data_IF_346043973598
#
_entry.id   IF_346043973598
#
_cell.length_a   1.000
_cell.length_b   1.000
_cell.length_c   1.000
_cell.angle_alpha   90.00
_cell.angle_beta   90.00
_cell.angle_gamma   90.00
#
_symmetry.space_group_name_H-M   'P 1'
#
loop_
_entity.id
_entity.type
_entity.pdbx_description
1 polymer ?
#
# COMPACT_ATOMS: atom_id res chain seq x y z
N UNK A 1 13.21 -1.92 -80.69
CA UNK A 1 13.21 -1.84 -79.11
C UNK A 1 11.86 -1.87 -78.71
N UNK A 2 11.35 -3.09 -77.95
CA UNK A 2 10.29 -3.00 -77.33
C UNK A 2 10.70 -2.84 -76.07
N UNK A 3 10.45 -1.72 -75.58
CA UNK A 3 10.25 -1.36 -74.00
C UNK A 3 8.73 -2.02 -73.15
N UNK A 4 9.74 -2.90 -72.23
CA UNK A 4 8.85 -3.86 -71.02
C UNK A 4 8.42 -2.76 -70.16
N UNK A 5 7.40 -2.81 -69.42
CA UNK A 5 6.68 -1.83 -68.27
C UNK A 5 6.92 -2.61 -67.56
N UNK A 6 7.62 -2.63 -66.66
CA UNK A 6 7.82 -3.53 -65.15
C UNK A 6 6.87 -2.57 -64.15
N UNK A 7 5.44 -3.54 -64.04
CA UNK A 7 4.66 -3.13 -62.49
C UNK A 7 5.45 -3.29 -61.62
N UNK A 8 5.50 -2.08 -60.71
CA UNK A 8 5.64 -2.00 -59.32
C UNK A 8 4.39 -2.64 -58.64
N UNK A 9 4.16 -3.93 -57.93
CA UNK A 9 3.34 -4.16 -57.07
C UNK A 9 3.41 -3.53 -55.73
N UNK A 10 2.73 -2.73 -55.13
CA UNK A 10 3.19 -1.90 -53.88
C UNK A 10 2.04 -3.01 -53.14
N UNK A 11 3.00 -3.92 -52.03
CA UNK A 11 2.38 -4.64 -50.86
C UNK A 11 1.96 -3.59 -49.91
N UNK A 12 0.93 -3.55 -49.84
CA UNK A 12 0.03 -2.70 -48.61
C UNK A 12 0.53 -3.72 -47.10
N UNK A 13 1.28 -3.75 -46.35
CA UNK A 13 1.52 -4.17 -45.37
C UNK A 13 0.02 -3.77 -44.36
N UNK A 14 -1.30 -4.37 -43.84
CA UNK A 14 -2.00 -3.99 -43.20
C UNK A 14 -1.06 -4.03 -41.54
N UNK A 15 -1.59 -3.17 -40.57
CA UNK A 15 -0.52 -3.24 -39.37
C UNK A 15 -1.17 -4.87 -39.02
N UNK A 16 -0.28 -5.49 -38.33
CA UNK A 16 -0.45 -6.46 -37.62
C UNK A 16 -1.62 -6.16 -36.25
N UNK A 17 -2.43 -6.84 -36.02
CA UNK A 17 -3.37 -6.65 -34.99
C UNK A 17 -2.50 -6.86 -33.78
N UNK A 18 -2.55 -5.73 -32.53
CA UNK A 18 -1.24 -5.76 -31.82
C UNK A 18 -1.93 -6.68 -30.91
N UNK A 19 -1.35 -8.47 -30.65
CA UNK A 19 -1.72 -8.73 -29.44
C UNK A 19 -1.78 -8.44 -28.34
N UNK A 20 -2.93 -8.67 -27.68
CA UNK A 20 -3.45 -8.36 -26.32
C UNK A 20 -2.39 -9.04 -25.40
N UNK A 21 -1.88 -8.07 -24.72
CA UNK A 21 -0.66 -8.62 -23.55
C UNK A 21 -1.80 -9.39 -22.35
N UNK A 22 -1.29 -10.80 -22.25
CA UNK A 22 -2.42 -11.13 -20.93
C UNK A 22 -1.39 -11.36 -19.78
N UNK A 23 -2.03 -11.73 -18.95
CA UNK A 23 -1.29 -11.64 -17.35
C UNK A 23 -1.98 -12.60 -16.40
N UNK A 24 -1.30 -13.25 -15.63
CA UNK A 24 -1.53 -14.40 -14.71
C UNK A 24 -1.86 -14.22 -13.01
N UNK A 25 -2.59 -14.10 -12.49
CA UNK A 25 -2.80 -13.95 -11.21
C UNK A 25 -1.71 -15.05 -9.99
N UNK A 26 -1.43 -14.98 -9.08
CA UNK A 26 -0.68 -13.86 -8.66
C UNK A 26 0.68 -13.14 -9.26
N UNK A 27 0.44 -11.94 -9.89
CA UNK A 27 1.46 -11.34 -10.77
C UNK A 27 3.31 -11.08 -10.17
N UNK A 28 2.82 -11.48 -8.59
CA UNK A 28 3.79 -11.39 -7.70
C UNK A 28 3.58 -12.97 -6.90
N UNK A 29 4.19 -13.97 -7.72
CA UNK A 29 4.02 -15.26 -6.33
C UNK A 29 4.95 -15.22 -5.53
N UNK A 30 5.53 -14.26 -4.44
CA UNK A 30 6.08 -14.11 -3.43
C UNK A 30 5.48 -13.73 -1.93
N UNK A 31 5.61 -13.46 -0.67
CA UNK A 31 5.17 -13.01 0.54
C UNK A 31 5.48 -11.55 0.10
N UNK A 32 4.36 -11.06 -0.24
CA UNK A 32 4.46 -9.52 -0.34
C UNK A 32 2.86 -9.16 0.04
N UNK A 33 2.75 -9.21 1.57
CA UNK A 33 1.36 -8.78 2.11
C UNK A 33 1.09 -7.43 2.30
N UNK A 34 -0.15 -7.02 2.23
CA UNK A 34 -0.37 -5.86 2.26
C UNK A 34 -0.17 -4.53 1.37
N UNK A 35 0.22 -4.96 0.00
CA UNK A 35 0.37 -4.40 -0.72
C UNK A 35 0.04 -2.17 -0.56
N UNK A 36 0.49 -1.60 -1.48
CA UNK A 36 -0.14 -0.27 -1.58
C UNK A 36 0.43 0.49 -2.56
N UNK A 37 -0.15 0.72 -4.17
CA UNK A 37 0.61 0.90 -5.32
C UNK A 37 0.11 2.38 -5.46
N UNK A 38 0.78 3.09 -6.32
CA UNK A 38 0.53 4.36 -6.74
C UNK A 38 1.24 4.24 -8.03
N UNK A 39 0.87 5.82 -9.13
CA UNK A 39 1.90 5.61 -10.10
C UNK A 39 2.07 7.24 -10.00
N UNK A 40 3.66 7.39 -10.83
CA UNK A 40 3.84 8.63 -10.73
C UNK A 40 4.58 8.97 -12.05
N UNK A 41 3.46 10.05 -12.84
CA UNK A 41 4.04 9.25 -14.33
C UNK A 41 3.70 8.57 -15.19
N UNK A 42 4.45 7.62 -15.39
CA UNK A 42 4.59 6.44 -16.44
C UNK A 42 4.11 5.13 -16.00
N UNK A 43 5.55 5.39 -14.29
CA UNK A 43 6.02 4.64 -13.78
C UNK A 43 4.63 3.92 -12.13
N UNK A 44 5.16 3.10 -12.08
CA UNK A 44 4.40 2.22 -10.54
C UNK A 44 5.67 1.98 -10.05
N UNK A 45 4.79 2.45 -8.90
CA UNK A 45 5.39 2.09 -7.32
C UNK A 45 4.81 1.33 -6.31
N UNK A 46 4.96 0.23 -5.93
CA UNK A 46 4.61 -0.59 -4.92
C UNK A 46 5.41 -0.63 -3.23
N UNK A 47 4.87 -0.67 -2.54
CA UNK A 47 5.29 -0.96 -0.94
C UNK A 47 4.44 -2.14 -0.42
N UNK A 48 5.51 -2.90 0.38
CA UNK A 48 4.68 -4.07 1.20
C UNK A 48 4.87 -4.25 2.49
N UNK A 49 4.23 -4.88 3.26
CA UNK A 49 4.94 -5.04 5.16
C UNK A 49 5.64 -6.16 5.08
N UNK A 50 6.44 -5.79 5.77
CA UNK A 50 8.26 -6.53 6.31
C UNK A 50 7.74 -7.09 7.36
N UNK A 51 7.04 -6.74 8.54
CA UNK A 51 6.85 -7.34 9.93
C UNK A 51 8.41 -6.85 10.42
N UNK A 52 9.56 -7.94 10.77
CA UNK A 52 10.41 -7.97 11.66
C UNK A 52 11.85 -7.72 10.29
N UNK A 53 11.64 -8.24 9.47
CA UNK A 53 12.80 -8.63 8.38
C UNK A 53 13.11 -6.95 7.81
N UNK A 54 14.48 -6.50 7.85
CA UNK A 54 15.48 -5.79 8.04
C UNK A 54 16.27 -6.46 6.50
N UNK A 55 16.49 -5.53 5.80
CA UNK A 55 15.69 -4.22 5.49
C UNK A 55 14.33 -3.90 5.59
N UNK A 56 14.14 -3.07 5.95
CA UNK A 56 12.27 -3.26 5.90
C UNK A 56 11.54 -2.54 5.12
N UNK A 57 10.42 -2.51 4.74
CA UNK A 57 9.70 -2.13 3.63
C UNK A 57 10.22 -2.09 2.32
N UNK A 58 10.13 -3.06 1.78
CA UNK A 58 10.39 -2.90 0.40
C UNK A 58 9.76 -1.77 -0.82
N UNK A 59 10.19 -1.37 -1.52
CA UNK A 59 10.16 -0.58 -2.23
C UNK A 59 10.51 -1.34 -4.17
N UNK A 60 9.27 -1.57 -4.95
CA UNK A 60 9.43 -2.34 -6.21
C UNK A 60 8.43 -1.36 -6.97
N UNK A 61 8.98 -1.14 -8.18
CA UNK A 61 8.48 -0.52 -9.11
C UNK A 61 8.28 -1.48 -10.82
N UNK A 62 7.44 -0.50 -11.32
CA UNK A 62 6.59 -1.21 -12.74
C UNK A 62 6.13 -0.54 -13.81
N UNK A 63 6.69 -0.67 -14.63
CA UNK A 63 5.62 0.12 -15.98
C UNK A 63 4.67 -0.67 -16.73
N UNK A 64 3.98 -1.98 -16.21
CA UNK A 64 2.96 -2.37 -16.84
C UNK A 64 2.29 -3.11 -15.51
N UNK A 65 2.35 -2.87 -14.46
CA UNK A 65 1.75 -3.21 -13.25
C UNK A 65 1.86 -4.90 -13.26
N UNK A 66 2.61 -5.85 -14.16
CA UNK A 66 2.88 -7.31 -14.29
C UNK A 66 4.52 -7.19 -13.97
N UNK A 67 4.93 -6.43 -14.34
CA UNK A 67 6.57 -6.82 -14.16
C UNK A 67 7.31 -6.14 -13.18
N UNK A 68 7.31 -6.54 -12.30
CA UNK A 68 8.24 -5.90 -10.96
C UNK A 68 9.83 -6.07 -10.43
N UNK A 69 10.47 -5.46 -9.97
CA UNK A 69 11.72 -4.98 -9.65
C UNK A 69 11.67 -4.16 -8.14
N UNK A 70 12.67 -4.52 -7.49
CA UNK A 70 12.77 -4.24 -6.04
C UNK A 70 13.60 -2.90 -6.43
N UNK A 71 13.83 -1.73 -5.83
CA UNK A 71 14.50 -1.01 -6.57
C UNK A 71 15.12 -0.28 -4.91
N UNK A 72 14.84 -0.34 -3.84
CA UNK A 72 15.41 0.06 -2.59
C UNK A 72 14.23 -0.56 -1.35
N UNK A 73 14.63 -0.28 -0.45
CA UNK A 73 13.96 -0.14 0.78
C UNK A 73 13.82 1.33 1.70
N UNK A 74 12.62 1.29 2.00
CA UNK A 74 12.19 2.95 2.95
C UNK A 74 13.19 2.32 4.63
N UNK A 75 13.29 1.51 5.05
CA UNK A 75 14.22 1.32 6.35
C UNK A 75 15.68 0.40 6.22
N UNK A 76 16.84 0.70 6.10
CA UNK A 76 17.79 0.35 6.26
C UNK A 76 17.95 -0.65 7.41
N UNK A 77 17.68 -0.23 8.76
CA UNK A 77 17.25 -1.00 9.51
C UNK A 77 15.79 -1.08 9.97
N UNK A 78 15.55 -2.20 10.93
CA UNK A 78 13.83 -1.35 11.82
C UNK A 78 14.53 -0.55 13.36
N UNK A 79 14.03 0.69 13.27
CA UNK A 79 15.07 1.63 14.41
C UNK A 79 14.00 1.72 16.11
N UNK A 80 13.18 0.84 15.94
CA UNK A 80 11.91 0.92 16.66
C UNK A 80 12.41 0.61 18.44
N UNK A 81 13.59 -0.18 18.27
CA UNK A 81 14.13 -0.98 19.63
C UNK A 81 14.66 -1.76 20.02
N UNK A 82 15.47 -2.12 21.09
CA UNK A 82 16.34 -3.45 21.12
C UNK A 82 16.19 -4.61 20.82
N UNK A 83 14.61 -5.05 21.03
CA UNK A 83 13.99 -6.22 20.80
C UNK A 83 13.92 -6.68 19.12
N UNK A 84 14.05 -5.37 18.35
CA UNK A 84 13.97 -5.74 17.14
C UNK A 84 15.95 -6.15 16.01
N UNK A 85 16.80 -5.69 17.33
CA UNK A 85 18.22 -5.91 17.40
C UNK A 85 18.38 -7.10 17.83
N UNK A 86 19.43 -8.25 17.07
CA UNK A 86 20.14 -10.01 17.13
C UNK A 86 20.90 -9.68 17.19
N UNK A 87 21.83 -8.54 18.60
CA UNK A 87 22.69 -8.83 18.74
C UNK A 87 23.47 -9.68 19.52
N UNK A 88 24.49 -10.26 19.06
CA UNK A 88 25.37 -12.04 18.99
C UNK A 88 26.06 -11.28 20.44
N UNK A 89 26.98 -12.54 20.98
CA UNK A 89 26.87 -13.94 20.29
C UNK A 89 25.70 -14.43 21.36
N UNK A 90 25.15 -15.20 20.19
CA UNK A 90 24.16 -16.05 20.85
C UNK A 90 24.31 -17.41 21.06
N UNK A 91 23.78 -17.97 22.44
CA UNK A 91 24.55 -19.37 22.92
C UNK A 91 22.94 -20.05 23.18
N UNK A 92 22.92 -20.70 21.58
CA UNK A 92 21.68 -21.08 21.83
C UNK A 92 21.91 -22.70 22.20
N UNK A 93 21.61 -23.12 23.15
CA UNK A 93 21.52 -24.20 24.45
C UNK A 93 20.20 -24.62 23.79
N UNK A 94 19.58 -25.93 23.42
CA UNK A 94 18.26 -26.28 23.95
C UNK A 94 18.31 -26.78 25.49
N UNK A 95 17.36 -25.94 25.77
CA UNK A 95 15.89 -25.94 27.14
C UNK A 95 15.67 -24.29 27.47
N UNK A 96 16.52 -23.48 27.11
CA UNK A 96 16.73 -22.61 28.26
C UNK A 96 17.12 -20.86 27.98
N UNK A 97 17.74 -21.20 26.90
CA UNK A 97 18.43 -19.94 26.08
C UNK A 97 17.20 -19.21 25.18
N UNK A 98 16.75 -17.86 25.84
CA UNK A 98 15.69 -16.53 25.01
C UNK A 98 16.69 -16.11 25.34
N UNK A 99 17.70 -15.35 23.59
CA UNK A 99 18.31 -13.94 23.21
C UNK A 99 17.93 -13.43 24.18
N UNK A 100 18.42 -12.29 24.82
CA UNK A 100 18.22 -10.79 25.38
C UNK A 100 18.17 -10.30 24.23
N UNK A 101 16.96 -10.29 22.88
CA UNK A 101 16.26 -9.44 21.91
C UNK A 101 15.89 -10.51 21.00
N UNK A 102 16.46 -9.15 20.01
CA UNK A 102 15.56 -10.02 18.33
C UNK A 102 14.24 -11.34 18.56
N UNK A 103 12.85 -10.70 19.62
CA UNK A 103 11.98 -11.29 19.89
C UNK A 103 10.78 -11.02 18.90
N UNK A 104 10.96 -9.99 18.09
CA UNK A 104 9.90 -9.68 17.73
C UNK A 104 9.37 -10.02 15.86
N UNK A 105 9.44 -11.12 15.82
CA UNK A 105 9.03 -12.05 14.90
C UNK A 105 7.69 -12.15 15.00
N UNK A 106 7.02 -11.88 13.73
CA UNK A 106 5.98 -11.20 13.15
C UNK A 106 5.11 -10.15 13.29
N UNK A 107 6.26 -9.29 14.25
CA UNK A 107 6.10 -8.06 14.98
C UNK A 107 6.72 -6.70 14.04
N UNK A 108 6.56 -5.41 14.21
CA UNK A 108 7.53 -4.39 13.29
C UNK A 108 6.54 -3.75 12.67
N UNK A 109 6.75 -3.53 11.40
CA UNK A 109 6.50 -3.02 10.04
C UNK A 109 4.98 -3.73 9.67
N UNK A 110 3.98 -3.60 9.93
CA UNK A 110 2.73 -4.11 9.48
C UNK A 110 2.04 -2.64 8.09
N UNK A 111 0.97 -3.27 7.61
CA UNK A 111 0.63 -2.61 6.12
C UNK A 111 1.12 -1.10 5.93
N UNK A 112 1.83 -0.79 5.29
CA UNK A 112 1.87 0.01 4.90
C UNK A 112 1.72 1.15 3.96
N UNK A 113 1.49 2.71 3.53
CA UNK A 113 0.59 3.41 2.81
C UNK A 113 2.36 4.37 1.91
N UNK A 114 1.77 4.07 0.85
CA UNK A 114 2.59 5.11 -0.26
C UNK A 114 1.97 6.59 -0.96
N UNK A 115 2.33 7.44 -0.61
CA UNK A 115 1.40 8.54 -1.95
C UNK A 115 2.80 9.30 -2.23
N UNK A 116 2.34 9.99 -3.65
CA UNK A 116 3.34 11.25 -3.94
C UNK A 116 2.64 12.31 -3.49
N UNK A 117 2.91 13.31 -3.16
CA UNK A 117 2.76 14.67 -2.84
C UNK A 117 4.04 15.48 -2.75
N UNK A 118 3.51 16.59 -3.12
CA UNK A 118 4.67 17.62 -3.38
C UNK A 118 6.24 17.49 -3.99
N UNK A 119 5.91 16.48 -4.74
CA UNK A 119 7.42 16.07 -5.59
C UNK A 119 8.01 15.21 -4.55
N UNK A 120 7.58 14.47 -3.55
CA UNK A 120 8.09 13.35 -2.52
C UNK A 120 7.41 12.07 -2.99
N UNK A 121 8.41 11.07 -2.44
CA UNK A 121 7.56 10.03 -1.64
C UNK A 121 7.31 9.90 -0.42
N UNK A 122 6.24 9.69 0.05
CA UNK A 122 5.18 9.63 1.80
C UNK A 122 5.30 7.73 1.84
N UNK A 123 6.00 7.19 2.97
CA UNK A 123 5.58 6.49 3.13
C UNK A 123 5.51 6.47 5.10
N UNK A 124 3.84 5.88 5.01
CA UNK A 124 3.45 5.28 6.32
C UNK A 124 3.27 3.55 6.96
N UNK A 125 3.94 3.44 8.06
CA UNK A 125 3.53 2.56 8.37
C UNK A 125 2.99 2.49 10.02
N UNK A 126 2.21 1.33 10.65
CA UNK A 126 2.33 1.04 12.01
C UNK A 126 3.23 0.10 12.75
N UNK A 127 3.37 -0.04 13.64
CA UNK A 127 4.44 -1.09 14.66
C UNK A 127 3.12 -0.85 15.63
N UNK A 128 2.40 -2.42 15.42
CA UNK A 128 0.98 -2.35 16.79
C UNK A 128 1.75 -1.51 18.19
N UNK A 129 2.98 -1.63 18.14
CA UNK A 129 3.27 -1.57 19.90
C UNK A 129 3.92 -0.50 19.97
N UNK A 130 5.04 0.17 18.65
CA UNK A 130 5.28 1.58 19.28
C UNK A 130 4.83 2.84 18.29
N UNK A 131 3.43 2.67 17.93
CA UNK A 131 2.45 3.66 16.78
C UNK A 131 2.79 3.80 15.47
N UNK A 132 2.65 4.90 15.14
CA UNK A 132 2.69 4.97 13.57
C UNK A 132 3.77 6.01 12.87
N UNK A 133 4.07 5.72 11.84
CA UNK A 133 5.70 6.39 11.61
C UNK A 133 5.22 6.54 9.73
N UNK A 134 6.59 7.46 9.87
CA UNK A 134 6.85 7.86 8.37
C UNK A 134 8.19 8.30 8.08
N UNK A 135 8.09 8.31 6.61
CA UNK A 135 9.56 8.45 5.71
C UNK A 135 9.41 8.82 4.81
N UNK A 136 10.04 9.95 3.85
CA UNK A 136 10.31 10.22 2.76
C UNK A 136 11.52 10.47 1.89
N UNK A 137 11.16 10.55 0.50
CA UNK A 137 12.18 10.34 -0.39
C UNK A 137 11.66 11.01 -1.74
N UNK A 138 12.83 12.19 -1.77
CA UNK A 138 12.47 12.25 -3.75
C UNK A 138 12.70 11.32 -4.68
N UNK A 139 13.07 10.35 -4.65
CA UNK A 139 13.56 9.29 -5.41
C UNK A 139 13.00 8.10 -4.68
N UNK A 140 12.12 7.16 -5.26
CA UNK A 140 11.61 6.15 -4.53
C UNK A 140 12.42 5.20 -4.26
N UNK A 141 14.07 4.98 -5.11
CA UNK A 141 14.84 3.75 -5.01
C UNK A 141 15.60 4.43 -3.49
N UNK A 142 15.52 5.38 -2.86
CA UNK A 142 16.05 6.69 -2.02
C UNK A 142 17.37 7.57 -2.33
N UNK A 143 18.26 7.86 -1.12
CA UNK A 143 18.07 7.69 0.08
C UNK A 143 16.70 8.41 0.97
N UNK A 144 16.36 7.02 1.52
CA UNK A 144 14.63 7.46 2.46
C UNK A 144 15.41 8.66 3.72
N UNK A 145 14.35 9.31 4.67
CA UNK A 145 14.25 10.19 5.29
C UNK A 145 14.57 9.01 6.43
N UNK A 146 14.91 9.85 7.76
CA UNK A 146 15.00 8.85 8.98
C UNK A 146 13.33 8.37 9.16
N UNK A 147 12.94 7.36 10.19
CA UNK A 147 12.07 6.97 10.38
C UNK A 147 11.31 8.05 11.52
N UNK A 148 10.36 8.69 11.32
CA UNK A 148 9.79 9.63 12.08
C UNK A 148 8.19 9.21 12.79
N UNK A 149 8.37 9.35 14.33
CA UNK A 149 7.19 8.86 14.90
C UNK A 149 5.76 9.66 14.68
N UNK A 150 5.25 9.86 14.13
CA UNK A 150 4.17 10.53 13.41
C UNK A 150 3.19 10.83 14.84
N UNK A 151 2.85 9.31 15.34
CA UNK A 151 2.14 9.19 16.78
C UNK A 151 2.89 8.14 17.25
N UNK A 152 2.78 8.07 18.65
CA UNK A 152 3.62 7.36 19.58
C UNK A 152 3.25 6.23 20.27
N UNK A 153 1.54 6.15 19.86
CA UNK A 153 0.74 5.31 20.82
C UNK A 153 0.56 3.91 20.04
N UNK A 154 0.53 3.17 21.30
CA UNK A 154 0.54 1.42 20.99
C UNK A 154 -0.90 1.59 20.50
N UNK A 155 -1.63 -0.01 19.71
CA UNK A 155 -2.83 -0.28 19.14
C UNK A 155 -3.26 0.66 17.70
N UNK A 156 -2.89 1.37 17.18
CA UNK A 156 -2.78 1.61 16.05
C UNK A 156 -2.23 1.25 14.97
N UNK A 157 -2.74 0.83 13.70
CA UNK A 157 -2.53 -0.06 12.58
C UNK A 157 -2.89 0.69 11.31
N UNK A 158 -2.29 0.24 10.11
CA UNK A 158 -2.63 0.23 8.54
C UNK A 158 -3.39 1.75 8.32
N UNK A 159 -2.12 3.12 8.56
CA UNK A 159 -1.89 4.29 8.55
C UNK A 159 -2.48 4.66 6.66
N UNK A 160 -2.82 5.31 6.82
CA UNK A 160 -3.15 5.94 5.01
C UNK A 160 -3.06 7.30 4.95
N UNK A 161 -1.95 8.62 4.88
CA UNK A 161 -1.90 9.90 4.67
C UNK A 161 -2.90 10.16 3.66
N UNK A 162 -3.38 11.46 3.56
CA UNK A 162 -3.79 11.71 2.56
C UNK A 162 -4.10 13.34 2.50
N UNK A 163 -3.25 14.17 1.10
CA UNK A 163 -3.27 15.77 1.25
C UNK A 163 -4.49 16.19 0.30
N UNK A 164 -5.57 17.12 0.62
CA UNK A 164 -6.34 17.26 -0.43
C UNK A 164 -6.17 18.57 -1.00
N UNK A 165 -7.01 18.79 -1.81
CA UNK A 165 -7.18 19.91 -2.76
C UNK A 165 -6.99 21.32 -1.81
N UNK A 166 -7.58 21.12 -0.55
CA UNK A 166 -8.05 22.79 -0.09
C UNK A 166 -6.70 23.15 0.91
N UNK A 167 -5.61 22.12 0.79
CA UNK A 167 -4.59 22.09 1.60
C UNK A 167 -4.20 21.86 2.66
N UNK A 168 -5.48 20.78 2.77
CA UNK A 168 -5.26 20.29 4.46
C UNK A 168 -4.79 18.92 4.81
N UNK A 169 -3.68 18.35 5.03
CA UNK A 169 -3.64 17.10 5.44
C UNK A 169 -4.11 16.10 6.15
N UNK A 170 -4.69 14.83 5.92
CA UNK A 170 -5.10 13.95 6.70
C UNK A 170 -4.59 12.55 7.17
N UNK A 171 -4.75 11.92 8.08
CA UNK A 171 -4.41 10.53 8.25
C UNK A 171 -5.84 9.54 8.67
N UNK A 172 -5.96 8.60 8.01
CA UNK A 172 -6.82 7.46 8.73
C UNK A 172 -5.98 6.66 8.44
N UNK A 173 -6.42 5.90 9.69
CA UNK A 173 -5.90 4.60 10.50
C UNK A 173 -7.18 3.80 11.11
N UNK A 174 -6.83 2.42 11.49
CA UNK A 174 -7.50 1.51 12.09
C UNK A 174 -7.18 1.35 14.08
N UNK A 175 -7.49 0.52 14.39
CA UNK A 175 -7.20 0.17 15.54
C UNK A 175 -6.60 -1.54 15.79
N UNK A 176 -5.76 -2.16 16.34
CA UNK A 176 -5.53 -3.39 16.49
C UNK A 176 -6.31 -4.31 16.97
N UNK A 177 -6.99 -5.36 16.15
CA UNK A 177 -8.30 -5.92 16.30
C UNK A 177 -9.11 -5.23 14.78
N UNK A 178 -8.86 -4.58 13.94
CA UNK A 178 -9.68 -4.21 13.10
C UNK A 178 -10.91 -3.27 13.04
N UNK A 179 -10.65 -2.20 13.32
CA UNK A 179 -11.68 -1.19 13.22
C UNK A 179 -11.67 -0.42 14.46
N UNK A 180 -12.18 0.49 15.09
CA UNK A 180 -13.10 1.42 14.19
C UNK A 180 -11.88 2.21 13.34
N UNK A 181 -12.05 2.49 11.72
CA UNK A 181 -11.54 3.56 11.11
C UNK A 181 -11.66 5.13 11.77
N UNK A 182 -10.29 5.59 12.13
CA UNK A 182 -10.21 7.14 12.88
C UNK A 182 -9.49 7.97 11.36
N UNK A 183 -10.40 8.87 11.25
CA UNK A 183 -9.21 9.99 10.47
C UNK A 183 -8.91 11.07 11.58
N UNK A 184 -7.55 11.47 11.05
CA UNK A 184 -7.25 12.55 12.09
C UNK A 184 -6.92 13.79 10.83
N UNK A 185 -6.62 15.35 12.09
CA UNK A 185 -6.30 16.09 10.73
C UNK A 185 -5.01 16.12 11.00
N UNK A 186 -3.85 16.43 10.17
CA UNK A 186 -2.23 15.85 10.04
C UNK A 186 -1.76 17.25 9.77
N UNK A 187 -0.38 17.82 10.07
CA UNK A 187 0.11 18.80 9.64
C UNK A 187 0.81 18.80 8.30
N UNK A 188 0.87 19.81 7.05
CA UNK A 188 0.35 20.30 5.95
C UNK A 188 1.86 19.12 5.74
N UNK A 189 2.81 19.43 6.55
CA UNK A 189 4.29 18.67 6.61
C UNK A 189 4.29 16.89 6.51
N UNK A 190 2.78 16.55 7.22
CA UNK A 190 2.86 14.95 7.13
C UNK A 190 3.84 14.54 8.90
N UNK A 191 4.09 15.47 9.87
CA UNK A 191 4.72 14.84 10.56
C UNK A 191 3.75 14.91 11.92
N UNK A 192 2.77 15.27 12.15
CA UNK A 192 1.67 15.00 13.06
C UNK A 192 0.98 15.12 13.05
N UNK A 193 -0.11 14.73 14.02
CA UNK A 193 -1.37 14.57 14.31
C UNK A 193 -2.06 16.02 14.78
N UNK A 194 -3.25 16.85 14.57
CA UNK A 194 -3.59 17.74 15.42
C UNK A 194 -5.06 18.05 16.15
N UNK A 195 -5.50 16.88 16.50
CA UNK A 195 -6.53 16.49 16.82
C UNK A 195 -6.47 15.27 17.75
N UNK A 196 -7.72 14.67 18.56
CA UNK A 196 -8.03 13.33 19.02
C UNK A 196 -8.55 12.05 18.00
N UNK A 197 -8.68 12.51 16.58
CA UNK A 197 -9.56 12.09 15.74
C UNK A 197 -10.81 11.93 15.93
N UNK A 198 -11.44 10.98 14.58
CA UNK A 198 -12.76 11.23 14.33
C UNK A 198 -13.16 9.60 14.06
N UNK A 199 -14.09 8.99 14.79
CA UNK A 199 -14.46 7.74 14.23
C UNK A 199 -15.71 8.28 12.37
N UNK A 200 -14.70 7.52 11.89
CA UNK A 200 -15.55 7.94 10.47
C UNK A 200 -16.13 6.71 9.79
N UNK A 201 -15.74 5.25 10.35
CA UNK A 201 -16.39 4.09 9.81
C UNK A 201 -16.48 3.11 11.60
N UNK A 202 -17.88 2.97 11.66
CA UNK A 202 -17.78 1.62 12.76
C UNK A 202 -19.17 0.82 12.20
N UNK A 203 -19.16 -0.01 12.13
CA UNK A 203 -20.48 -1.02 11.67
C UNK A 203 -19.96 -2.63 11.85
N UNK A 204 -19.64 -3.53 13.04
CA UNK A 204 -19.63 -4.56 13.47
C UNK A 204 -20.22 -5.79 12.47
N UNK A 205 -21.57 -5.15 12.22
CA UNK A 205 -22.36 -6.23 11.88
C UNK A 205 -22.24 -6.19 9.92
N UNK A 206 -21.88 -5.47 9.52
CA UNK A 206 -21.67 -4.63 8.13
C UNK A 206 -20.68 -4.71 7.67
N UNK A 207 -19.76 -4.21 8.21
CA UNK A 207 -18.21 -4.20 8.09
C UNK A 207 -17.41 -4.68 9.49
N UNK A 208 -17.91 -6.41 9.11
CA UNK A 208 -17.02 -6.42 9.81
C UNK A 208 -15.07 -6.56 9.73
N UNK A 209 -13.90 -6.76 11.07
CA UNK A 209 -12.91 -6.67 10.38
C UNK A 209 -12.51 -5.51 9.47
N UNK A 210 -13.04 -4.53 9.58
CA UNK A 210 -12.94 -3.55 8.64
C UNK A 210 -11.10 -2.69 9.16
N UNK A 211 -10.50 -2.94 7.77
CA UNK A 211 -8.74 -2.70 8.17
C UNK A 211 -8.37 -2.12 7.02
N UNK A 212 -7.02 -1.87 7.02
CA UNK A 212 -6.20 -1.49 5.76
C UNK A 212 -6.78 -0.58 4.82
N UNK A 213 -7.63 -0.11 5.59
CA UNK A 213 -7.68 1.56 4.92
C UNK A 213 -6.78 2.46 3.92
N UNK A 214 -7.47 2.62 2.61
CA UNK A 214 -6.27 3.36 1.55
C UNK A 214 -7.28 4.49 1.06
N UNK A 215 -6.56 5.59 1.72
CA UNK A 215 -7.66 6.81 1.29
C UNK A 215 -7.22 7.18 0.09
N UNK A 216 -8.09 7.93 -0.82
CA UNK A 216 -8.65 8.40 -2.44
C UNK A 216 -9.19 9.52 -2.74
N UNK A 217 -9.08 10.72 -3.03
CA UNK A 217 -10.22 11.69 -3.88
C UNK A 217 -10.34 11.17 -5.60
N UNK A 218 -11.77 11.23 -5.90
CA UNK A 218 -11.97 11.17 -7.73
C UNK A 218 -13.43 12.04 -7.58
N UNK A 219 -13.33 12.53 -8.72
CA UNK A 219 -14.82 13.35 -8.93
C UNK A 219 -15.51 14.19 -7.69
N UNK A 220 -14.57 14.43 -7.32
CA UNK A 220 -15.07 15.65 -5.98
C UNK A 220 -16.23 14.30 -4.73
N UNK A 221 -15.82 13.38 -4.68
CA UNK A 221 -15.94 12.09 -4.01
C UNK A 221 -14.38 11.66 -3.29
N UNK A 222 -14.73 11.23 -2.01
CA UNK A 222 -13.63 10.71 -1.17
C UNK A 222 -13.95 9.25 -0.78
N UNK A 223 -12.72 8.52 -1.47
CA UNK A 223 -13.52 6.72 -1.15
C UNK A 223 -12.05 5.99 -0.05
N UNK A 224 -12.71 5.62 0.65
CA UNK A 224 -11.68 4.16 1.54
C UNK A 224 -11.95 2.77 0.66
N UNK A 225 -10.96 2.64 0.09
CA UNK A 225 -11.07 0.69 0.46
C UNK A 225 -10.32 0.42 1.37
N UNK A 226 -11.17 -0.65 2.22
CA UNK A 226 -11.24 -1.37 2.96
C UNK A 226 -11.77 -2.38 3.06
N UNK A 227 -10.23 -4.25 3.27
CA UNK A 227 -11.47 -5.15 2.99
C UNK A 227 -12.20 -5.44 4.19
N UNK A 228 -13.17 -6.28 4.85
CA UNK A 228 -13.83 -6.80 5.79
C UNK A 228 -14.08 -8.17 5.35
N UNK A 229 -13.99 -8.75 6.98
CA UNK A 229 -13.83 -10.09 6.90
C UNK A 229 -12.99 -10.71 7.17
N UNK A 230 -11.76 -10.48 6.95
CA UNK A 230 -10.82 -11.06 7.57
C UNK A 230 -9.74 -11.90 6.16
N UNK A 231 -8.59 -11.78 6.43
CA UNK A 231 -7.33 -12.37 5.33
C UNK A 231 -8.26 -13.25 4.76
N UNK A 232 -8.70 -14.83 5.22
CA UNK A 232 -9.10 -15.88 4.34
C UNK A 232 -10.06 -15.78 3.34
N UNK A 233 -11.39 -15.14 3.47
CA UNK A 233 -12.46 -14.72 2.56
C UNK A 233 -12.90 -13.58 2.62
N UNK A 234 -12.50 -12.53 3.29
CA UNK A 234 -13.05 -11.50 3.21
C UNK A 234 -13.43 -10.59 2.00
N UNK A 235 -14.43 -10.36 1.62
CA UNK A 235 -14.18 -9.25 0.40
C UNK A 235 -13.72 -7.83 0.08
N UNK A 236 -13.25 -7.46 -0.70
CA UNK A 236 -12.76 -6.18 -0.71
C UNK A 236 -14.11 -4.98 -0.69
N UNK A 237 -14.34 -3.85 -0.05
CA UNK A 237 -14.99 -3.03 0.70
C UNK A 237 -14.55 -1.92 0.06
N UNK A 238 -15.36 -0.46 -0.38
CA UNK A 238 -15.24 0.74 -0.68
C UNK A 238 -16.26 1.08 0.02
N UNK A 239 -15.76 2.35 0.88
CA UNK A 239 -16.95 3.59 1.30
C UNK A 239 -16.73 4.74 0.34
N UNK A 240 -17.46 5.22 0.06
CA UNK A 240 -17.74 6.40 -0.79
C UNK A 240 -18.55 7.50 0.01
N UNK A 241 -18.10 9.12 0.19
CA UNK A 241 -18.54 10.20 0.98
C UNK A 241 -18.45 11.48 0.32
N UNK A 242 -19.21 12.14 0.42
CA UNK A 242 -19.50 13.79 -0.45
C UNK A 242 -18.45 14.56 0.64
N UNK A 243 -18.43 14.62 1.56
CA UNK A 243 -17.75 14.82 2.57
C UNK A 243 -16.78 13.59 3.56
N UNK A 244 -15.10 14.07 3.49
CA UNK A 244 -14.19 13.98 3.93
C UNK A 244 -14.36 12.68 5.17
N UNK A 245 -15.23 13.09 6.44
CA UNK A 245 -15.75 12.96 8.07
C UNK A 245 -17.21 11.68 7.46
N UNK A 246 -17.04 11.31 6.17
CA UNK A 246 -18.86 10.97 6.17
C UNK A 246 -19.80 11.67 6.10
N UNK A 247 -21.09 10.71 5.88
CA UNK A 247 -21.06 9.37 6.25
C UNK A 247 -20.44 8.86 4.72
N UNK A 248 -19.71 7.57 5.17
CA UNK A 248 -19.81 7.21 3.77
C UNK A 248 -20.75 5.61 3.54
N UNK A 249 -21.16 5.82 1.97
CA UNK A 249 -21.84 4.40 1.77
C UNK A 249 -20.89 2.95 0.43
N UNK A 250 -21.10 2.02 1.79
CA UNK A 250 -19.97 1.00 1.56
C UNK A 250 -20.59 -0.07 0.72
N UNK A 251 -19.78 -0.47 -0.46
CA UNK A 251 -20.37 -1.77 -1.05
C UNK A 251 -19.28 -2.70 -0.86
N UNK A 252 -19.22 -4.04 -1.31
CA UNK A 252 -18.35 -4.58 -1.58
C UNK A 252 -18.42 -4.76 -3.18
N UNK A 253 -16.78 -4.48 -3.56
CA UNK A 253 -16.40 -4.41 -5.09
C UNK A 253 -14.98 -5.34 -5.51
N UNK A 254 -14.98 -6.37 -4.76
CA UNK A 254 -14.16 -7.44 -5.14
C UNK A 254 -14.21 -8.30 -4.06
N UNK A 255 -14.99 -9.77 -4.41
CA UNK A 255 -15.32 -11.02 -3.72
C UNK A 255 -14.69 -11.90 -3.97
N UNK A 256 -14.21 -13.33 -3.01
CA UNK A 256 -13.71 -14.07 -3.39
C UNK A 256 -14.73 -15.28 -4.83
N UNK A 257 -13.61 -15.51 -6.04
CA UNK A 257 -14.85 -16.13 -7.21
C UNK A 257 -14.14 -16.98 -7.31
N UNK A 258 -14.32 -17.76 -8.42
CA UNK A 258 -14.16 -19.05 -8.52
C UNK A 258 -12.86 -19.12 -8.83
N UNK A 259 -11.75 -19.10 -8.57
CA UNK A 259 -10.07 -19.18 -9.04
C UNK A 259 -9.98 -19.72 -7.26
N UNK A 260 -9.02 -20.43 -7.42
CA UNK A 260 -8.29 -20.52 -5.94
C UNK A 260 -7.27 -19.69 -4.84
N UNK A 261 -7.36 -18.71 -5.71
CA UNK A 261 -7.00 -17.52 -4.82
C UNK A 261 -8.05 -17.12 -4.02
N UNK A 262 -7.69 -17.25 -2.49
CA UNK A 262 -8.67 -17.08 -1.32
C UNK A 262 -8.90 -15.31 -1.69
N UNK A 263 -9.55 -14.57 -0.68
CA UNK A 263 -10.78 -13.25 -0.95
C UNK A 263 -9.13 -12.26 -1.07
N UNK A 264 -10.24 -11.10 -2.17
CA UNK A 264 -9.19 -9.78 -2.39
C UNK A 264 -8.86 -9.37 -0.69
N UNK A 265 -7.49 -9.29 -0.34
CA UNK A 265 -7.45 -8.61 1.03
C UNK A 265 -6.22 -7.58 1.39
N UNK A 266 -6.79 -6.66 1.43
CA UNK A 266 -5.56 -5.19 1.59
C UNK A 266 -5.02 -5.13 0.20
N UNK A 267 -4.98 -3.96 -0.69
CA UNK A 267 -4.33 -4.07 -1.81
C UNK A 267 -4.44 -2.30 -1.95
N UNK A 268 -4.17 -1.57 -2.92
CA UNK A 268 -4.17 -0.01 -3.57
C UNK A 268 -5.11 -0.22 -4.98
N UNK A 269 -5.66 1.11 -5.75
CA UNK A 269 -6.14 1.22 -6.38
C UNK A 269 -5.50 2.30 -6.90
N UNK A 270 -5.04 1.91 -8.41
CA UNK A 270 -3.90 2.47 -9.50
C UNK A 270 -5.05 2.74 -10.84
N UNK A 271 -4.84 3.67 -11.45
CA UNK A 271 -4.97 3.75 -12.87
C UNK A 271 -3.44 4.26 -13.78
N UNK A 272 -4.48 3.03 -15.00
CA UNK A 272 -3.20 4.20 -15.89
C UNK A 272 -3.35 4.82 -16.56
N UNK A 273 -2.48 5.27 -17.60
CA UNK A 273 -2.43 6.69 -18.07
C UNK A 273 -3.73 6.53 -19.43
N UNK A 274 -4.22 5.57 -19.48
CA UNK A 274 -5.49 5.38 -20.14
C UNK A 274 -6.71 5.76 -19.15
N UNK A 275 -6.72 5.60 -18.04
CA UNK A 275 -7.82 5.50 -16.85
C UNK A 275 -8.48 4.16 -16.87
N UNK A 276 -7.24 3.15 -17.01
CA UNK A 276 -8.37 1.31 -16.65
C UNK A 276 -7.81 1.79 -15.34
N UNK A 277 -8.67 1.34 -14.36
CA UNK A 277 -8.46 0.98 -13.13
C UNK A 277 -8.06 -0.71 -12.79
N UNK A 278 -6.70 -0.73 -11.69
CA UNK A 278 -6.40 -1.70 -11.32
C UNK A 278 -6.35 -1.36 -10.02
N UNK A 279 -6.60 -2.66 -9.13
CA UNK A 279 -6.65 -3.24 -7.92
C UNK A 279 -5.40 -4.54 -7.43
N UNK A 280 -4.68 -3.73 -6.80
CA UNK A 280 -3.16 -4.66 -6.57
C UNK A 280 -2.59 -4.82 -4.90
#
# INVERSE_FOLDING_TARGET
MRSALTAALLLTIAPAAAQQATYTNPIIYADYSDPDVIRVGSDYYMVASSFHLSPGIPVLKSRDLVHWSIIGHVLPKLPFGPLYDMPGPHMLTDKISKPIGGTKYASGVWAPSIRHHDGKFWVYWATPDEGVFMATATDPAGPWSEALAVEATAGLEDPCPFWDDDGKAWLVHGKVGAGPLILHRMSPDGTRLLDEGVVIAEDKERLPVLEGPKFYKRDGWYYIFAPIGGVGTGPQAVGRAKDIRGPYEWRNVLEPGTTPIQGPHQGGYVETPSGQGWFA
#
